data_IF_803133528272
#
_entry.id   IF_803133528272
#
_cell.length_a   1.000
_cell.length_b   1.000
_cell.length_c   1.000
_cell.angle_alpha   90.00
_cell.angle_beta   90.00
_cell.angle_gamma   90.00
#
_symmetry.space_group_name_H-M   'P 1'
#
loop_
_entity.id
_entity.type
_entity.pdbx_description
1 polymer ?
#
# COMPACT_ATOMS: atom_id res chain seq x y z
N UNK A 1 13.13 29.15 -56.75
CA UNK A 1 13.24 27.93 -56.07
C UNK A 1 14.49 27.73 -55.10
N UNK A 2 15.32 27.45 -55.20
CA UNK A 2 15.95 26.57 -54.48
C UNK A 2 16.60 27.55 -53.15
N UNK A 3 16.64 28.54 -53.14
CA UNK A 3 16.25 29.22 -51.42
C UNK A 3 15.20 29.38 -50.72
N UNK A 4 13.81 29.33 -51.09
CA UNK A 4 12.75 28.36 -50.71
C UNK A 4 12.93 27.19 -49.78
N UNK A 5 13.45 26.14 -50.77
CA UNK A 5 14.02 24.99 -50.01
C UNK A 5 14.78 24.99 -49.28
N UNK A 6 15.85 25.80 -49.39
CA UNK A 6 16.64 25.38 -47.85
C UNK A 6 15.70 25.87 -46.97
N UNK A 7 15.24 27.52 -46.95
CA UNK A 7 14.51 27.89 -45.79
C UNK A 7 13.42 26.93 -44.99
N UNK A 8 13.00 26.05 -45.84
CA UNK A 8 12.42 24.85 -45.53
C UNK A 8 12.75 23.63 -44.75
N UNK A 9 13.78 23.73 -45.78
CA UNK A 9 14.66 22.39 -44.77
C UNK A 9 15.53 22.65 -43.56
N UNK A 10 15.93 24.01 -43.41
CA UNK A 10 16.42 24.60 -42.19
C UNK A 10 15.49 24.50 -40.95
N UNK A 11 14.20 25.46 -40.88
CA UNK A 11 12.82 25.40 -39.86
C UNK A 11 12.65 23.73 -39.85
N UNK A 12 12.68 22.75 -41.06
CA UNK A 12 12.46 21.39 -40.33
C UNK A 12 13.13 21.09 -39.61
N UNK A 13 14.68 21.26 -39.93
CA UNK A 13 15.72 20.72 -38.56
C UNK A 13 15.68 21.50 -37.38
N UNK A 14 15.60 23.07 -37.32
CA UNK A 14 15.27 23.31 -36.12
C UNK A 14 14.10 22.84 -35.11
N UNK A 15 12.75 22.64 -35.87
CA UNK A 15 11.44 21.97 -35.30
C UNK A 15 11.97 20.46 -34.73
N UNK A 16 12.63 19.83 -35.44
CA UNK A 16 13.24 18.35 -35.07
C UNK A 16 13.92 18.46 -33.75
N UNK A 17 15.22 19.44 -33.77
CA UNK A 17 15.80 19.54 -32.51
C UNK A 17 15.07 19.93 -31.40
N UNK A 18 13.76 20.90 -32.13
CA UNK A 18 13.55 21.22 -30.76
C UNK A 18 12.67 20.19 -30.09
N UNK A 19 11.79 19.55 -31.01
CA UNK A 19 10.80 18.36 -30.82
C UNK A 19 11.71 16.92 -29.76
N UNK A 20 12.86 16.81 -30.30
CA UNK A 20 13.73 15.82 -29.58
C UNK A 20 14.21 16.69 -27.96
N UNK A 21 14.73 18.05 -27.78
CA UNK A 21 15.33 18.76 -26.45
C UNK A 21 13.48 18.45 -25.81
N UNK A 22 12.46 18.87 -26.34
CA UNK A 22 11.24 18.81 -25.56
C UNK A 22 11.23 17.08 -24.75
N UNK A 23 10.85 16.05 -25.65
CA UNK A 23 11.48 14.83 -25.32
C UNK A 23 12.19 14.46 -24.29
N UNK A 24 13.34 14.91 -24.64
CA UNK A 24 14.48 14.82 -23.58
C UNK A 24 14.18 15.16 -22.69
N UNK A 25 13.95 16.60 -22.09
CA UNK A 25 13.60 17.19 -21.20
C UNK A 25 12.14 16.76 -20.43
N UNK A 26 11.57 16.01 -21.22
CA UNK A 26 10.26 15.75 -20.38
C UNK A 26 10.91 14.52 -19.36
N UNK A 27 11.62 13.08 -20.72
CA UNK A 27 12.42 12.44 -19.95
C UNK A 27 13.38 12.18 -18.52
N UNK A 28 14.18 13.85 -18.74
CA UNK A 28 14.97 13.77 -17.56
C UNK A 28 14.48 14.29 -16.46
N UNK A 29 13.00 15.45 -16.39
CA UNK A 29 12.32 15.39 -15.77
C UNK A 29 11.61 14.57 -14.95
N UNK A 30 11.15 13.55 -15.33
CA UNK A 30 10.49 12.16 -15.44
C UNK A 30 11.41 11.37 -14.23
N UNK A 31 12.68 11.49 -14.70
CA UNK A 31 13.68 10.57 -14.10
C UNK A 31 14.12 11.34 -12.72
N UNK A 32 13.89 12.84 -12.62
CA UNK A 32 14.81 13.61 -11.17
C UNK A 32 13.57 14.13 -10.36
N UNK A 33 12.20 13.56 -10.76
CA UNK A 33 11.02 13.59 -9.98
C UNK A 33 11.12 12.61 -9.10
N UNK A 34 11.95 12.85 -7.25
CA UNK A 34 11.97 11.95 -6.59
C UNK A 34 10.27 12.14 -6.19
N UNK A 35 9.70 11.73 -6.39
CA UNK A 35 8.08 10.99 -5.82
C UNK A 35 8.84 10.98 -4.36
N UNK A 36 7.93 11.95 -3.35
CA UNK A 36 8.29 11.17 -1.86
C UNK A 36 7.24 10.30 -1.62
N UNK A 37 7.59 8.78 -0.91
CA UNK A 37 6.56 8.42 -0.44
C UNK A 37 5.06 8.66 0.89
N UNK A 38 4.32 8.46 0.33
CA UNK A 38 2.91 9.15 1.69
C UNK A 38 3.81 8.92 2.82
N UNK A 39 3.38 9.20 3.99
CA UNK A 39 3.54 8.90 5.13
C UNK A 39 1.94 9.28 5.92
N UNK A 40 1.84 8.10 6.90
CA UNK A 40 0.23 7.78 7.03
C UNK A 40 0.63 8.31 8.81
N UNK A 41 0.15 9.25 9.49
CA UNK A 41 0.66 9.62 10.85
C UNK A 41 -0.75 8.60 11.78
N UNK A 42 -0.85 7.71 12.56
CA UNK A 42 -1.77 6.66 13.23
C UNK A 42 -1.16 7.52 15.13
N UNK A 43 -2.55 7.76 15.32
CA UNK A 43 -2.35 7.98 17.12
C UNK A 43 -3.52 6.67 17.74
N UNK A 44 -2.92 6.58 18.44
CA UNK A 44 -2.63 5.07 19.65
C UNK A 44 -3.33 5.66 20.77
N UNK A 45 -4.51 6.21 21.33
CA UNK A 45 -4.80 6.16 22.60
C UNK A 45 -4.16 5.59 23.83
N UNK A 46 -3.35 6.70 24.41
CA UNK A 46 -2.88 6.04 25.68
C UNK A 46 -0.82 5.62 25.33
N UNK A 47 -0.41 5.57 23.94
CA UNK A 47 0.42 5.26 23.32
C UNK A 47 1.49 5.76 22.57
N UNK A 48 0.31 7.23 22.37
CA UNK A 48 1.17 7.94 21.32
C UNK A 48 1.00 7.72 19.58
N UNK A 49 2.77 8.45 18.95
CA UNK A 49 2.10 9.03 17.32
C UNK A 49 2.78 7.76 16.90
N UNK A 50 2.74 6.90 15.82
CA UNK A 50 3.15 6.39 15.18
C UNK A 50 3.22 6.79 13.47
N UNK A 51 4.14 7.11 13.08
CA UNK A 51 4.51 7.24 11.39
C UNK A 51 4.74 6.18 10.57
N UNK A 52 4.12 6.30 9.82
CA UNK A 52 4.37 5.07 8.70
C UNK A 52 4.97 5.37 7.10
N UNK A 53 5.99 4.97 6.52
CA UNK A 53 6.29 5.60 5.20
C UNK A 53 5.64 4.31 4.22
N UNK A 54 4.75 4.97 3.36
CA UNK A 54 3.82 3.56 2.40
C UNK A 54 4.56 3.67 1.20
N UNK A 55 4.67 2.44 0.41
CA UNK A 55 5.57 2.49 -0.39
C UNK A 55 4.29 1.96 -1.58
N UNK A 56 4.17 2.54 -2.64
CA UNK A 56 3.02 2.98 -3.78
C UNK A 56 3.62 1.76 -5.31
N UNK A 57 5.12 2.18 -4.95
CA UNK A 57 5.93 1.47 -5.94
C UNK A 57 5.93 -0.38 -5.57
N UNK A 58 5.76 -0.45 -4.75
CA UNK A 58 5.50 -1.94 -3.92
C UNK A 58 4.15 -2.36 -3.96
N UNK A 59 2.93 -2.10 -3.86
CA UNK A 59 1.88 -2.00 -3.30
C UNK A 59 1.21 -1.24 -3.92
N UNK A 60 0.63 -0.85 -5.19
CA UNK A 60 -0.41 0.79 -5.64
C UNK A 60 -1.59 0.28 -5.13
N UNK A 61 -2.22 -0.42 -5.00
CA UNK A 61 -3.47 -0.70 -5.09
C UNK A 61 -3.69 -0.60 -3.51
N UNK A 62 -3.01 -1.13 -2.94
CA UNK A 62 -3.10 -1.41 -0.98
C UNK A 62 -2.52 -0.43 -0.75
N UNK A 63 -1.68 0.36 -0.99
CA UNK A 63 -1.74 1.79 -0.53
C UNK A 63 -2.56 2.18 -0.75
N UNK A 64 -3.13 2.79 -2.08
CA UNK A 64 -4.12 3.74 -2.23
C UNK A 64 -5.18 3.59 -1.84
N UNK A 65 -5.94 2.39 -1.41
CA UNK A 65 -7.30 1.55 -0.97
C UNK A 65 -6.91 2.51 0.42
N UNK A 66 -5.30 1.82 1.41
CA UNK A 66 -5.28 2.01 2.73
C UNK A 66 -5.25 3.89 3.06
N UNK A 67 -4.77 4.36 2.36
CA UNK A 67 -5.03 5.88 2.17
C UNK A 67 -6.40 6.47 1.95
N UNK A 68 -7.05 5.95 1.35
CA UNK A 68 -8.35 6.49 1.05
C UNK A 68 -9.25 6.38 2.49
N UNK A 69 -9.09 5.11 2.87
CA UNK A 69 -10.18 4.60 3.65
C UNK A 69 -9.15 5.42 5.21
N UNK A 70 -8.44 5.60 5.06
CA UNK A 70 -7.78 6.66 6.23
C UNK A 70 -8.25 8.14 6.28
N UNK A 71 -8.21 8.62 5.12
CA UNK A 71 -8.46 9.93 4.98
C UNK A 71 -10.04 9.88 4.90
N UNK A 72 -10.70 8.75 4.60
CA UNK A 72 -11.70 9.01 4.56
C UNK A 72 -12.81 8.70 5.87
N UNK A 73 -11.48 7.94 7.30
CA UNK A 73 -11.67 8.39 8.71
C UNK A 73 -12.20 6.63 8.97
N UNK A 74 -12.04 6.08 8.41
CA UNK A 74 -12.48 4.70 8.22
C UNK A 74 -11.72 4.03 9.66
N UNK A 75 -10.43 4.21 9.96
CA UNK A 75 -9.66 3.85 10.82
C UNK A 75 -9.93 4.62 12.60
N UNK A 76 -10.74 5.44 12.35
CA UNK A 76 -10.76 6.33 13.80
C UNK A 76 -11.38 5.39 14.42
N UNK A 77 -11.10 5.50 15.97
CA UNK A 77 -11.50 4.95 16.66
C UNK A 77 -11.56 3.33 16.66
N UNK A 78 -11.06 2.85 15.39
CA UNK A 78 -10.76 0.98 16.14
C UNK A 78 -9.99 0.67 16.47
N UNK A 79 -9.69 -0.15 16.89
CA UNK A 79 -8.97 -1.29 18.08
C UNK A 79 -7.77 -2.20 16.77
N UNK A 80 -6.58 -2.41 18.04
CA UNK A 80 -5.99 -3.33 17.76
C UNK A 80 -6.57 -4.68 18.09
N UNK A 81 -7.50 -5.64 17.49
CA UNK A 81 -8.16 -6.37 18.00
C UNK A 81 -7.36 -7.65 18.42
N UNK A 82 -6.27 -8.05 17.64
CA UNK A 82 -5.25 -9.25 17.48
C UNK A 82 -3.52 -8.75 17.82
N UNK A 83 -3.14 -9.26 19.07
CA UNK A 83 -2.08 -9.00 19.50
C UNK A 83 -1.23 -10.42 19.64
N UNK A 84 0.01 -10.62 18.70
CA UNK A 84 0.79 -11.95 19.18
C UNK A 84 2.26 -11.32 19.66
N UNK A 85 2.61 -11.81 20.64
CA UNK A 85 3.93 -11.00 21.27
C UNK A 85 5.11 -11.94 20.04
N UNK A 86 5.81 -10.80 19.83
CA UNK A 86 7.32 -11.24 19.37
C UNK A 86 6.94 -11.81 17.54
N UNK A 87 5.64 -11.74 16.82
CA UNK A 87 5.03 -11.74 15.95
C UNK A 87 4.64 -10.62 14.83
N UNK A 88 3.34 -10.18 15.39
CA UNK A 88 2.34 -8.80 15.11
C UNK A 88 0.96 -8.39 15.55
N UNK A 89 0.54 -7.08 15.74
CA UNK A 89 -0.87 -6.44 16.11
C UNK A 89 -1.23 -6.06 14.69
N UNK A 90 -2.49 -6.75 14.84
CA UNK A 90 -3.71 -6.58 13.36
C UNK A 90 -4.65 -5.77 13.81
N UNK A 91 -5.06 -4.80 13.48
CA UNK A 91 -6.07 -3.73 13.52
C UNK A 91 -6.84 -3.79 11.98
N UNK A 92 -7.95 -2.61 11.71
CA UNK A 92 -8.35 -2.03 10.91
C UNK A 92 -9.69 -3.10 10.36
N UNK A 93 -10.44 -3.75 11.58
CA UNK A 93 -11.44 -4.94 12.21
C UNK A 93 -12.66 -3.29 11.99
N UNK A 94 -13.40 -3.27 11.22
CA UNK A 94 -14.69 -2.16 11.50
C UNK A 94 -15.62 -3.20 12.64
N UNK A 95 -15.54 -4.18 12.82
CA UNK A 95 -16.12 -4.66 13.88
C UNK A 95 -15.56 -5.03 15.57
N UNK A 96 -14.42 -4.50 15.62
CA UNK A 96 -13.04 -4.63 16.21
C UNK A 96 -12.70 -5.91 17.13
N UNK A 97 -13.34 -7.03 16.18
CA UNK A 97 -13.36 -8.48 16.71
C UNK A 97 -12.49 -9.68 15.62
N UNK A 98 -11.71 -8.81 14.48
CA UNK A 98 -11.39 -9.61 13.40
C UNK A 98 -12.42 -9.65 11.90
N UNK A 99 -13.68 -9.34 12.09
CA UNK A 99 -14.97 -9.26 11.28
C UNK A 99 -14.61 -8.36 10.64
N UNK A 100 -16.02 -7.60 9.81
CA UNK A 100 -16.06 -6.71 8.78
C UNK A 100 -15.61 -6.10 7.78
N UNK A 101 -15.71 -6.37 6.56
CA UNK A 101 -15.01 -6.16 5.43
C UNK A 101 -15.56 -4.41 5.27
N UNK A 102 -14.69 -3.65 4.70
CA UNK A 102 -15.28 -2.26 4.45
C UNK A 102 -16.13 -1.92 3.22
N UNK A 103 -16.76 -1.13 3.21
CA UNK A 103 -18.07 -0.99 2.11
C UNK A 103 -17.41 0.14 1.07
N UNK A 104 -18.39 0.03 0.02
CA UNK A 104 -18.49 0.88 -1.25
C UNK A 104 -18.28 2.70 -0.16
N UNK A 105 -19.47 2.61 0.44
CA UNK A 105 -19.71 4.15 1.38
C UNK A 105 -18.29 4.28 2.16
N UNK A 106 -17.72 3.51 2.43
CA UNK A 106 -16.28 3.89 3.55
C UNK A 106 -15.53 4.46 2.52
N UNK A 107 -15.72 4.81 1.51
CA UNK A 107 -14.89 4.78 0.05
C UNK A 107 -14.82 6.27 -0.18
N UNK A 108 -16.78 6.82 -0.13
CA UNK A 108 -17.17 7.91 -0.76
C UNK A 108 -17.37 8.16 -1.68
N UNK A 109 -17.18 7.42 -2.61
CA UNK A 109 -17.23 7.07 -3.92
C UNK A 109 -18.85 6.86 -4.32
N UNK A 110 -19.04 7.46 -5.91
CA UNK A 110 -20.46 7.65 -6.16
C UNK A 110 -20.59 6.09 -6.55
N UNK A 111 -21.41 5.01 -6.22
CA UNK A 111 -21.84 3.95 -6.16
C UNK A 111 -22.85 3.36 -6.03
N UNK A 112 -23.56 2.69 -6.98
CA UNK A 112 -24.90 2.17 -6.53
C UNK A 112 -25.51 1.30 -6.01
N UNK A 113 -24.44 0.66 -5.44
CA UNK A 113 -24.59 -0.17 -3.96
C UNK A 113 -23.62 0.11 -3.27
N UNK A 114 -24.00 0.93 -2.17
CA UNK A 114 -23.02 1.60 -0.85
C UNK A 114 -23.14 0.87 -0.27
N UNK A 115 -23.95 -0.34 0.47
CA UNK A 115 -23.97 -1.36 1.20
C UNK A 115 -22.46 -2.46 1.24
N UNK A 116 -22.30 -2.57 -0.41
CA UNK A 116 -21.47 -3.75 -1.06
C UNK A 116 -20.08 -3.39 -0.15
N UNK A 117 -19.73 -4.78 0.22
CA UNK A 117 -18.38 -5.31 1.12
C UNK A 117 -17.43 -5.35 -0.51
N UNK A 118 -16.19 -4.71 -0.12
CA UNK A 118 -15.37 -5.17 -1.48
C UNK A 118 -13.85 -5.33 -0.49
N UNK A 119 -13.16 -5.89 -1.84
CA UNK A 119 -12.02 -6.66 -1.22
C UNK A 119 -11.01 -5.98 -2.57
N UNK A 120 -9.33 -5.89 -2.14
CA UNK A 120 -8.79 -5.96 -3.45
C UNK A 120 -7.44 -6.94 -3.84
N UNK A 121 -7.51 -6.83 -4.57
CA UNK A 121 -6.68 -8.17 -5.09
C UNK A 121 -5.17 -8.07 -4.46
N UNK A 122 -4.95 -9.18 -3.83
CA UNK A 122 -3.23 -9.33 -2.86
C UNK A 122 -2.25 -8.98 -3.58
N UNK A 123 -1.06 -7.70 -3.66
CA UNK A 123 0.22 -7.92 -3.85
C UNK A 123 1.51 -8.26 -3.74
N UNK A 124 1.62 -9.52 -4.39
CA UNK A 124 2.43 -10.08 -3.68
C UNK A 124 2.97 -11.36 -4.55
N UNK A 125 3.80 -11.99 -4.19
CA UNK A 125 4.33 -12.90 -5.45
C UNK A 125 3.65 -14.42 -5.17
N UNK A 126 3.31 -15.23 -4.62
CA UNK A 126 2.10 -15.95 -4.63
C UNK A 126 0.74 -15.59 -5.28
N UNK A 127 0.48 -14.50 -5.28
CA UNK A 127 -0.58 -14.19 -6.59
C UNK A 127 -0.54 -13.91 -7.64
N UNK A 128 0.98 -13.39 -8.31
CA UNK A 128 1.02 -13.51 -9.40
C UNK A 128 1.69 -11.96 -9.56
N UNK A 129 1.77 -11.43 -8.88
CA UNK A 129 2.51 -9.45 -8.18
C UNK A 129 4.08 -9.55 -8.04
N UNK A 130 4.73 -9.34 -8.92
CA UNK A 130 6.44 -9.39 -8.56
C UNK A 130 6.82 -8.66 -7.91
N UNK A 131 6.47 -7.17 -8.12
CA UNK A 131 7.37 -5.88 -7.83
C UNK A 131 6.63 -5.66 -6.22
N UNK A 132 6.58 -6.51 -5.39
CA UNK A 132 6.58 -6.48 -4.16
C UNK A 132 7.30 -7.48 -3.68
N UNK A 133 8.96 -6.62 -3.15
CA UNK A 133 9.98 -7.55 -2.64
C UNK A 133 10.00 -7.29 -1.17
N UNK A 134 9.22 -6.47 -0.69
CA UNK A 134 9.38 -5.94 0.56
C UNK A 134 9.25 -7.53 1.83
N UNK A 135 10.25 -7.02 3.16
CA UNK A 135 10.58 -8.46 3.51
C UNK A 135 9.86 -7.84 4.70
N UNK A 136 9.20 -8.83 5.65
CA UNK A 136 8.36 -8.83 6.64
C UNK A 136 9.21 -8.66 7.92
N UNK A 137 10.18 -7.46 8.01
CA UNK A 137 10.77 -7.51 9.38
C UNK A 137 9.76 -6.99 10.04
N UNK A 138 10.63 -6.65 11.75
CA UNK A 138 9.76 -5.38 12.55
C UNK A 138 9.52 -4.07 11.90
N UNK A 139 8.49 -3.77 12.29
CA UNK A 139 7.88 -2.19 12.02
C UNK A 139 7.11 -2.38 10.37
N UNK A 140 7.75 -3.50 9.80
CA UNK A 140 6.69 -3.08 8.29
C UNK A 140 5.27 -3.29 8.65
N UNK A 141 4.73 -2.88 7.71
CA UNK A 141 2.94 -3.04 7.41
C UNK A 141 2.87 -3.81 6.25
N UNK A 142 1.58 -4.68 6.49
CA UNK A 142 1.26 -5.68 5.23
C UNK A 142 -0.23 -5.76 5.45
N UNK A 143 -1.20 -6.05 4.61
CA UNK A 143 -2.95 -6.65 4.81
C UNK A 143 -3.18 -7.87 4.67
N UNK A 144 -3.79 -7.91 6.04
CA UNK A 144 -4.55 -9.49 6.49
C UNK A 144 -5.52 -9.55 5.57
N UNK A 145 -5.27 -10.82 4.92
CA UNK A 145 -6.76 -11.07 4.33
C UNK A 145 -6.59 -12.83 5.09
N UNK A 146 -8.03 -13.56 4.26
CA UNK A 146 -8.45 -14.67 4.89
C UNK A 146 -7.23 -15.58 4.27
N UNK A 147 -7.01 -16.99 5.03
CA UNK A 147 -6.33 -17.94 5.22
C UNK A 147 -7.24 -19.32 5.33
N UNK A 148 -7.34 -20.34 4.19
CA UNK A 148 -8.67 -21.23 4.01
C UNK A 148 -7.60 -22.67 4.24
N UNK A 149 -5.92 -22.26 4.71
CA UNK A 149 -4.74 -23.52 4.71
C UNK A 149 -5.08 -24.27 3.35
N UNK A 150 -4.93 -25.78 2.96
CA UNK A 150 -4.51 -26.72 2.14
C UNK A 150 -5.93 -26.75 1.06
N UNK A 151 -6.54 -25.80 0.71
CA UNK A 151 -7.21 -26.00 -0.08
C UNK A 151 -7.04 -26.19 -1.63
N UNK A 152 -7.93 -26.10 -2.20
CA UNK A 152 -8.07 -26.02 -3.78
C UNK A 152 -7.41 -24.40 -3.85
N UNK A 153 -6.69 -24.84 -5.36
CA UNK A 153 -6.22 -23.51 -6.46
C UNK A 153 -7.13 -22.19 -5.80
N UNK A 154 -8.36 -22.58 -6.39
CA UNK A 154 -9.52 -21.67 -6.41
C UNK A 154 -9.65 -21.19 -5.32
N UNK A 155 -9.78 -22.01 -3.96
CA UNK A 155 -10.03 -21.06 -3.03
C UNK A 155 -8.58 -20.63 -2.48
N UNK A 156 -7.41 -21.16 -2.53
CA UNK A 156 -6.97 -20.04 -2.16
C UNK A 156 -6.41 -18.67 -2.89
N UNK A 157 -6.60 -18.94 -4.23
CA UNK A 157 -6.67 -17.51 -4.83
C UNK A 157 -7.90 -16.58 -4.50
N UNK A 158 -9.28 -17.25 -4.01
CA UNK A 158 -10.33 -16.49 -3.24
C UNK A 158 -9.53 -15.78 -2.06
N UNK A 159 -8.66 -16.52 -0.87
CA UNK A 159 -8.02 -16.03 0.03
C UNK A 159 -7.26 -14.86 -0.09
N UNK A 160 -6.28 -15.50 -1.28
CA UNK A 160 -5.54 -14.12 -1.93
C UNK A 160 -5.65 -13.02 -1.94
N UNK A 161 -6.90 -12.91 -2.79
CA UNK A 161 -7.83 -11.36 -2.87
C UNK A 161 -8.79 -11.28 -1.93
N UNK A 162 -8.91 -11.40 -0.75
CA UNK A 162 -10.01 -11.40 -0.02
C UNK A 162 -9.50 -9.81 1.48
N UNK A 163 -8.02 -9.32 0.60
CA UNK A 163 -7.83 -8.12 1.69
C UNK A 163 -8.92 -6.78 1.65
N UNK A 164 -9.09 -6.46 2.74
CA UNK A 164 -10.09 -4.96 2.76
C UNK A 164 -9.29 -4.17 3.04
N UNK A 165 -9.74 -3.92 4.80
CA UNK A 165 -9.45 -2.73 5.23
C UNK A 165 -8.25 -3.23 6.72
N UNK A 166 -8.05 -4.56 6.80
CA UNK A 166 -8.05 -4.63 8.09
C UNK A 166 -5.79 -5.09 7.54
N UNK A 167 -4.93 -4.88 9.14
CA UNK A 167 -3.88 -4.67 8.33
C UNK A 167 -3.31 -5.38 9.39
N UNK A 168 -1.51 -5.51 9.58
CA UNK A 168 -0.88 -5.93 10.92
C UNK A 168 -0.21 -5.20 10.70
N UNK A 169 1.09 -4.84 11.89
CA UNK A 169 2.70 -4.01 12.08
C UNK A 169 3.63 -5.46 12.38
N UNK A 170 4.35 -5.54 12.27
CA UNK A 170 5.26 -6.67 12.45
C UNK A 170 6.07 -5.89 13.65
N UNK A 171 6.27 -6.59 14.80
CA UNK A 171 6.42 -6.79 16.35
C UNK A 171 8.06 -7.35 16.00
N UNK A 172 8.49 -8.37 15.00
CA UNK A 172 9.57 -9.10 14.80
C UNK A 172 9.42 -9.39 13.65
N UNK A 173 10.68 -10.06 13.08
CA UNK A 173 10.85 -10.25 11.86
C UNK A 173 10.64 -11.87 11.78
N UNK A 174 10.19 -12.00 10.26
CA UNK A 174 9.21 -13.20 10.00
C UNK A 174 9.11 -13.11 8.55
N UNK A 175 10.16 -14.11 7.75
CA UNK A 175 10.23 -14.25 6.87
C UNK A 175 9.39 -15.52 5.87
N UNK A 176 8.47 -16.01 6.70
CA UNK A 176 7.12 -17.26 6.16
C UNK A 176 5.93 -16.16 5.70
N UNK A 177 5.86 -14.95 6.13
CA UNK A 177 5.10 -13.86 4.74
C UNK A 177 5.45 -13.71 3.79
N UNK A 178 6.61 -13.38 3.32
CA UNK A 178 7.34 -12.73 2.38
C UNK A 178 6.67 -13.42 1.07
N UNK A 179 6.49 -12.86 0.09
CA UNK A 179 5.74 -13.11 -1.16
C UNK A 179 4.09 -13.65 -0.81
N UNK A 180 3.61 -13.83 0.45
CA UNK A 180 2.10 -14.55 0.68
C UNK A 180 1.44 -13.67 1.01
N UNK A 181 2.09 -12.36 1.33
CA UNK A 181 1.29 -10.86 1.89
C UNK A 181 1.65 -9.65 1.15
N UNK A 182 0.52 -9.00 1.28
CA UNK A 182 1.12 -7.05 0.62
C UNK A 182 1.40 -6.52 1.67
N UNK A 183 2.99 -6.86 1.77
CA UNK A 183 3.75 -5.83 2.80
C UNK A 183 3.59 -4.12 2.22
N UNK A 184 3.44 -2.89 2.61
CA UNK A 184 2.67 -1.94 1.80
C UNK A 184 3.79 -0.75 2.56
N UNK A 185 4.44 -0.68 3.17
CA UNK A 185 5.13 0.45 4.56
C UNK A 185 5.96 0.14 5.45
N UNK A 186 6.51 0.78 5.84
CA UNK A 186 7.54 0.47 7.18
C UNK A 186 7.08 1.81 8.46
N UNK A 187 6.98 1.44 9.67
CA UNK A 187 7.32 2.37 10.65
C UNK A 187 8.16 3.04 10.61
N UNK A 188 8.86 4.41 10.35
CA UNK A 188 9.39 5.35 10.73
C UNK A 188 9.62 6.11 11.72
N UNK A 189 8.57 6.01 12.29
CA UNK A 189 8.60 6.78 13.85
C UNK A 189 7.85 5.82 14.91
N UNK A 190 7.87 5.86 15.90
CA UNK A 190 7.23 6.01 16.88
C UNK A 190 7.41 4.16 17.75
N UNK A 191 7.90 3.80 16.39
CA UNK A 191 8.10 1.71 17.27
C UNK A 191 9.53 1.97 18.49
N UNK A 192 8.60 1.19 19.24
CA UNK A 192 10.13 1.26 20.23
C UNK A 192 10.13 -0.44 20.32
N UNK A 193 11.52 -0.51 20.33
CA UNK A 193 11.71 -1.93 19.82
C UNK A 193 11.98 -2.57 21.67
N UNK A 194 11.65 -2.01 22.67
CA UNK A 194 11.27 -1.85 23.73
C UNK A 194 9.98 -2.67 24.09
N UNK A 195 9.13 -2.59 23.13
CA UNK A 195 7.68 -3.97 23.64
C UNK A 195 8.26 -5.27 23.13
N UNK A 196 9.63 -5.51 23.29
CA UNK A 196 9.67 -7.06 23.49
C UNK A 196 9.65 -7.40 25.04
N UNK A 197 8.22 -7.43 25.01
CA UNK A 197 7.98 -8.49 26.52
C UNK A 197 6.73 -7.56 27.41
N UNK A 198 5.51 -6.81 26.56
CA UNK A 198 4.60 -6.17 27.22
C UNK A 198 3.65 -6.96 26.87
N UNK A 199 3.21 -7.56 27.82
CA UNK A 199 1.93 -8.57 27.60
C UNK A 199 0.64 -8.05 27.92
N UNK A 200 0.59 -6.51 27.64
CA UNK A 200 -0.55 -5.01 28.00
C UNK A 200 -0.36 -4.80 26.86
N UNK A 201 0.08 -4.43 25.96
CA UNK A 201 1.07 -2.88 24.94
C UNK A 201 0.10 -3.04 23.98
N UNK A 202 -1.50 -2.39 24.19
CA UNK A 202 -1.89 -1.84 23.31
C UNK A 202 -3.18 -1.20 24.37
#
# INVERSE_FOLDING_TARGET
>A
MKVFVKILLILGILLLVAGIGFVGYGIYKKATLKVQNPIATMEVEGYGTIKIELYPDMAPNTVANFIKLANNGYYNGLNFHRTIPDFMIQGGSKNGDGTGAPKLSDLKEIAEDQDKEYCIPGEFIANGYNDNILKHEAGVISMARASYGNQSADILKKGYNSAGAQFFIMTADNTSLDGTYAAFGKVIEGYSKQNKGCKSCI
#
